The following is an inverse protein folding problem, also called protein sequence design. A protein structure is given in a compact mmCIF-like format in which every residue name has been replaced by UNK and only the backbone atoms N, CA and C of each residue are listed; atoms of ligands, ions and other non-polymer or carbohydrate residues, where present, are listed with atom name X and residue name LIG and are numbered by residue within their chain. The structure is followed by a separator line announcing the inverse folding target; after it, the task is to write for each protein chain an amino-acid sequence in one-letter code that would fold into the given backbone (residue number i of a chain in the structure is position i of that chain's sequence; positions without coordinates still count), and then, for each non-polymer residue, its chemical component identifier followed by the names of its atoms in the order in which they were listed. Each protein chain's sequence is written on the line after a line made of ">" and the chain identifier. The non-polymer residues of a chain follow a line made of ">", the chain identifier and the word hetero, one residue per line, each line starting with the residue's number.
data_IF_764136326885
#
_entry.id   IF_764136326885
#
_cell.length_a   1.000
_cell.length_b   1.000
_cell.length_c   1.000
_cell.angle_alpha   90.00
_cell.angle_beta   90.00
_cell.angle_gamma   90.00
#
_symmetry.space_group_name_H-M   'P 1'
#
loop_
_entity.id
_entity.type
_entity.pdbx_description
1 polymer ?
#
# COMPACT_ATOMS: atom_id res chain seq x y z
N UNK A 1 -37.15 3.33 45.04
CA UNK A 1 -35.89 2.63 43.57
C UNK A 1 -35.17 2.53 44.17
N UNK A 2 -34.43 1.35 44.68
CA UNK A 2 -32.80 1.43 44.86
C UNK A 2 -32.19 1.78 43.93
N UNK A 3 -30.58 2.21 43.91
CA UNK A 3 -30.36 2.91 42.93
C UNK A 3 -29.11 1.09 42.80
N UNK A 4 -28.64 0.78 41.35
CA UNK A 4 -27.81 0.03 40.91
C UNK A 4 -26.78 -0.15 41.30
N UNK A 5 -25.61 -0.63 42.09
CA UNK A 5 -24.62 -0.46 42.51
C UNK A 5 -23.77 -1.44 41.34
N UNK A 6 -23.30 -0.69 40.05
CA UNK A 6 -22.23 -1.76 39.02
C UNK A 6 -21.38 -2.03 40.09
N UNK A 7 -20.81 -3.05 40.33
CA UNK A 7 -19.04 -3.61 40.21
C UNK A 7 -18.23 -2.97 38.78
N UNK A 8 -16.96 -3.23 39.60
CA UNK A 8 -15.77 -3.01 38.39
C UNK A 8 -15.78 -4.48 37.74
N UNK A 9 -15.33 -4.21 36.45
CA UNK A 9 -15.07 -5.42 35.75
C UNK A 9 -13.63 -5.60 35.63
N UNK A 10 -13.30 -6.56 36.91
CA UNK A 10 -11.53 -7.12 36.88
C UNK A 10 -11.26 -7.21 35.40
N UNK A 11 -9.94 -6.64 34.97
CA UNK A 11 -9.61 -6.96 33.64
C UNK A 11 -8.90 -8.20 33.50
N UNK A 12 -9.29 -9.38 33.06
CA UNK A 12 -9.20 -10.35 32.52
C UNK A 12 -7.87 -10.29 31.86
N UNK A 13 -6.89 -10.76 32.32
CA UNK A 13 -5.74 -11.50 32.16
C UNK A 13 -4.86 -10.89 30.92
N UNK A 14 -3.88 -10.09 30.79
CA UNK A 14 -3.03 -9.69 29.37
C UNK A 14 -2.79 -10.87 29.17
N UNK A 15 -2.97 -11.51 28.43
CA UNK A 15 -2.19 -12.66 27.01
C UNK A 15 -0.40 -12.00 26.91
N UNK A 16 0.61 -12.90 27.58
CA UNK A 16 2.09 -12.12 26.88
C UNK A 16 1.71 -11.87 25.23
N UNK A 17 1.95 -10.81 24.49
CA UNK A 17 2.73 -10.66 23.26
C UNK A 17 2.79 -11.65 22.76
N UNK A 18 3.37 -12.82 21.78
CA UNK A 18 4.13 -13.67 21.38
C UNK A 18 5.55 -12.95 21.09
N UNK A 19 6.42 -13.38 22.02
CA UNK A 19 7.89 -12.87 22.00
C UNK A 19 8.22 -12.87 20.54
N UNK A 20 8.72 -11.83 20.07
CA UNK A 20 9.07 -12.05 18.26
C UNK A 20 10.53 -12.92 18.44
N UNK A 21 10.01 -13.83 17.45
CA UNK A 21 11.43 -14.83 17.16
C UNK A 21 12.74 -13.94 17.41
N UNK A 22 14.10 -14.68 17.78
CA UNK A 22 15.35 -14.63 18.14
C UNK A 22 16.06 -14.13 16.44
N UNK A 23 16.98 -13.87 16.04
CA UNK A 23 17.83 -13.45 14.71
C UNK A 23 17.95 -15.02 14.11
N UNK A 24 18.76 -16.26 15.30
CA UNK A 24 18.93 -17.10 15.22
C UNK A 24 17.38 -18.42 14.85
N UNK A 25 16.53 -18.47 15.31
CA UNK A 25 15.14 -18.67 14.64
C UNK A 25 14.37 -17.93 13.74
N UNK A 26 14.84 -16.84 13.19
CA UNK A 26 14.59 -15.72 11.88
C UNK A 26 14.81 -16.14 10.95
N UNK A 27 16.37 -16.37 11.17
CA UNK A 27 16.92 -17.43 10.05
C UNK A 27 17.18 -19.21 9.42
N UNK A 28 16.58 -19.66 10.41
CA UNK A 28 15.63 -20.90 10.24
C UNK A 28 14.39 -20.79 9.71
N UNK A 29 13.66 -20.12 10.23
CA UNK A 29 12.03 -19.65 9.42
C UNK A 29 12.17 -19.04 7.99
N UNK A 30 13.34 -18.16 7.94
CA UNK A 30 13.85 -17.28 6.78
C UNK A 30 13.82 -18.37 5.69
N UNK A 31 14.79 -19.35 6.06
CA UNK A 31 15.43 -20.93 5.30
C UNK A 31 14.13 -21.37 4.41
N UNK A 32 13.20 -21.65 5.17
CA UNK A 32 12.05 -22.59 4.95
C UNK A 32 11.20 -21.86 4.00
N UNK A 33 10.62 -20.11 4.25
CA UNK A 33 10.13 -19.27 3.25
C UNK A 33 10.57 -17.97 1.93
N UNK A 34 12.20 -18.19 2.26
CA UNK A 34 12.81 -17.75 1.48
C UNK A 34 13.31 -18.30 -0.17
N UNK A 35 12.74 -19.67 -0.66
CA UNK A 35 13.63 -20.10 -1.85
C UNK A 35 12.85 -19.05 -2.80
N UNK A 36 13.68 -18.58 -3.42
CA UNK A 36 12.88 -17.82 -4.41
C UNK A 36 12.96 -19.07 -5.81
N UNK A 37 11.75 -19.21 -6.68
CA UNK A 37 11.07 -20.24 -6.96
C UNK A 37 11.47 -19.89 -8.79
N UNK A 38 11.16 -18.17 -8.36
CA UNK A 38 11.11 -17.52 -9.73
C UNK A 38 12.37 -16.52 -10.02
N UNK A 39 13.14 -16.68 -11.01
CA UNK A 39 14.09 -16.25 -11.95
C UNK A 39 13.47 -15.17 -12.55
N UNK A 40 12.22 -15.17 -13.23
CA UNK A 40 11.55 -13.77 -14.05
C UNK A 40 10.17 -13.71 -13.66
N UNK A 41 9.53 -12.37 -13.78
CA UNK A 41 8.28 -12.13 -14.00
C UNK A 41 7.90 -13.16 -14.93
N UNK A 42 6.93 -14.02 -15.22
CA UNK A 42 5.99 -14.70 -16.22
C UNK A 42 5.47 -13.81 -17.08
N UNK A 43 5.85 -13.63 -18.54
CA UNK A 43 5.01 -13.05 -19.16
C UNK A 43 3.64 -12.91 -19.03
N UNK A 44 2.83 -13.90 -18.88
CA UNK A 44 1.27 -14.33 -18.72
C UNK A 44 1.22 -13.19 -17.64
N UNK A 45 1.87 -12.51 -16.50
CA UNK A 45 1.79 -11.98 -15.32
C UNK A 45 1.35 -10.35 -15.84
N UNK A 46 2.69 -10.66 -16.78
CA UNK A 46 2.21 -8.88 -17.59
C UNK A 46 1.65 -8.54 -18.34
N UNK A 47 0.99 -9.83 -19.17
CA UNK A 47 0.38 -9.51 -20.35
C UNK A 47 -1.01 -9.44 -19.91
N UNK A 48 -1.48 -9.76 -18.53
CA UNK A 48 -2.78 -9.43 -17.87
C UNK A 48 -2.46 -8.31 -16.94
N UNK A 49 -1.29 -7.63 -17.13
CA UNK A 49 -1.38 -6.30 -15.91
C UNK A 49 -2.41 -5.82 -15.84
N UNK A 50 -2.68 -4.93 -14.80
CA UNK A 50 -4.16 -4.24 -14.63
C UNK A 50 -3.99 -2.57 -15.40
N UNK A 51 -5.15 -2.71 -15.85
CA UNK A 51 -4.95 -0.85 -16.20
C UNK A 51 -6.02 -0.31 -14.96
N UNK A 52 -5.67 0.94 -14.73
CA UNK A 52 -6.52 1.35 -13.64
C UNK A 52 -6.75 2.75 -14.33
N UNK A 53 -8.52 2.98 -14.18
CA UNK A 53 -8.85 4.13 -14.77
C UNK A 53 -9.07 5.18 -13.18
N UNK A 54 -8.06 6.25 -13.51
CA UNK A 54 -7.93 7.27 -12.73
C UNK A 54 -8.93 8.23 -12.95
N UNK A 55 -9.76 8.91 -11.96
CA UNK A 55 -10.84 10.08 -12.06
C UNK A 55 -10.32 11.50 -12.92
N UNK A 56 -10.86 11.96 -13.96
CA UNK A 56 -9.94 13.16 -14.30
C UNK A 56 -9.33 14.43 -13.85
N UNK A 57 -10.25 14.60 -12.70
CA UNK A 57 -9.56 15.31 -12.13
C UNK A 57 -9.06 14.99 -10.66
N UNK A 58 -8.62 14.28 -10.44
CA UNK A 58 -7.64 13.85 -9.33
C UNK A 58 -6.71 14.51 -8.75
N UNK A 59 -6.79 14.90 -7.68
CA UNK A 59 -5.96 15.75 -7.50
C UNK A 59 -4.56 15.08 -6.98
N UNK A 60 -4.65 14.33 -6.37
CA UNK A 60 -3.47 13.47 -5.83
C UNK A 60 -3.18 12.00 -6.58
N UNK A 61 -2.22 12.67 -7.76
CA UNK A 61 -1.66 11.16 -8.92
C UNK A 61 -0.99 9.92 -8.16
N UNK A 62 -1.18 9.12 -8.69
CA UNK A 62 -0.02 8.12 -8.53
C UNK A 62 1.50 8.29 -8.41
N UNK A 63 1.62 8.38 -7.21
CA UNK A 63 3.37 9.02 -6.63
C UNK A 63 4.48 7.78 -7.40
N UNK A 64 5.76 8.63 -7.55
CA UNK A 64 6.91 7.71 -6.88
C UNK A 64 7.18 7.63 -5.78
N UNK A 65 7.39 6.55 -4.70
CA UNK A 65 8.10 6.39 -3.55
C UNK A 65 8.97 6.87 -3.32
N UNK A 66 10.39 6.95 -3.82
CA UNK A 66 11.67 7.86 -4.11
C UNK A 66 11.29 8.84 -3.61
N UNK A 67 9.93 9.96 -4.52
CA UNK A 67 9.65 11.50 -4.26
C UNK A 67 9.44 11.23 -3.05
N UNK A 68 8.43 10.55 -2.76
CA UNK A 68 7.62 10.74 -0.89
C UNK A 68 8.57 10.75 -0.26
N UNK A 69 9.56 9.64 -0.02
CA UNK A 69 10.53 9.67 0.79
C UNK A 69 11.07 10.78 1.14
N UNK A 70 11.64 11.61 0.07
CA UNK A 70 12.72 12.79 -0.16
C UNK A 70 12.03 14.03 0.90
N UNK A 71 10.89 13.91 0.98
CA UNK A 71 10.17 15.06 1.77
C UNK A 71 9.70 14.45 2.77
N UNK A 72 9.89 13.44 3.54
CA UNK A 72 10.28 12.42 4.50
C UNK A 72 11.49 13.07 5.38
N UNK A 73 11.38 13.15 7.09
CA UNK A 73 12.12 13.24 8.07
C UNK A 73 12.24 12.33 8.64
N UNK A 74 13.19 11.17 8.87
CA UNK A 74 13.36 10.24 9.99
C UNK A 74 14.14 10.28 11.21
N UNK A 75 13.10 9.98 12.78
CA UNK A 75 13.67 10.19 13.46
C UNK A 75 13.57 8.59 14.50
N UNK A 76 14.26 8.22 15.19
CA UNK A 76 14.16 7.08 15.97
C UNK A 76 13.48 7.58 17.65
N UNK A 77 13.30 8.61 17.76
CA UNK A 77 12.63 9.31 18.63
C UNK A 77 11.24 9.83 18.59
N UNK A 78 10.63 9.76 19.21
CA UNK A 78 9.27 10.49 19.70
C UNK A 78 9.18 11.73 18.96
N UNK A 79 8.05 11.91 18.52
CA UNK A 79 8.05 13.56 17.99
C UNK A 79 8.03 14.57 19.09
N UNK A 80 7.63 14.54 20.53
CA UNK A 80 7.70 15.33 21.48
C UNK A 80 8.67 16.30 21.68
N UNK A 81 10.10 15.17 21.63
CA UNK A 81 11.06 16.68 21.25
C UNK A 81 11.50 17.33 20.45
N UNK A 82 11.24 18.38 20.05
CA UNK A 82 12.14 19.49 18.79
C UNK A 82 13.71 18.71 18.40
N UNK A 83 13.92 17.64 17.55
CA UNK A 83 14.75 16.95 17.54
C UNK A 83 15.15 17.28 15.76
N UNK A 84 16.31 17.67 15.69
CA UNK A 84 16.31 18.18 14.88
C UNK A 84 16.64 16.74 13.72
N UNK A 85 15.25 16.72 12.45
CA UNK A 85 15.55 15.82 11.44
C UNK A 85 16.82 15.82 11.07
N UNK A 86 17.46 14.85 11.03
CA UNK A 86 18.83 14.32 9.39
C UNK A 86 18.40 15.05 8.68
N UNK A 87 18.51 16.09 8.57
CA UNK A 87 18.31 16.83 7.50
C UNK A 87 19.55 16.27 6.17
N UNK A 88 19.25 14.86 5.67
CA UNK A 88 19.94 14.03 4.13
C UNK A 88 19.23 14.89 2.77
N UNK A 89 20.02 15.61 2.40
CA UNK A 89 19.59 16.43 1.42
C UNK A 89 19.71 15.40 -0.26
N UNK A 90 20.68 13.84 0.79
CA UNK A 90 20.06 12.75 -0.77
C UNK A 90 19.91 11.47 0.55
N UNK A 91 18.49 11.14 0.23
CA UNK A 91 17.67 9.95 1.12
C UNK A 91 18.06 8.65 -0.32
N UNK A 92 18.90 7.82 -0.45
CA UNK A 92 18.67 6.74 -1.26
C UNK A 92 17.38 5.79 -0.59
N UNK A 93 16.84 5.45 -1.83
CA UNK A 93 15.48 4.45 -1.53
C UNK A 93 16.07 3.22 -0.35
N UNK A 94 17.33 3.06 -0.47
CA UNK A 94 17.71 2.21 0.27
C UNK A 94 17.70 2.47 2.07
N UNK A 95 17.21 3.85 2.52
CA UNK A 95 16.86 3.96 4.10
C UNK A 95 15.94 3.04 4.79
N UNK A 96 15.14 2.33 3.62
CA UNK A 96 13.83 2.14 4.06
C UNK A 96 14.66 0.43 4.31
N UNK A 97 15.95 0.13 4.11
CA UNK A 97 16.46 -1.11 4.26
C UNK A 97 17.51 -0.74 5.64
N UNK A 98 17.64 0.46 5.91
CA UNK A 98 18.19 0.90 7.25
C UNK A 98 17.62 0.35 8.47
N UNK A 99 18.24 -0.66 9.41
CA UNK A 99 18.16 -1.12 10.43
C UNK A 99 18.00 -0.10 11.67
N UNK A 100 18.54 1.36 11.32
CA UNK A 100 18.62 2.74 12.10
C UNK A 100 16.68 2.72 11.86
N UNK A 101 16.49 2.90 10.21
CA UNK A 101 15.06 3.51 10.67
C UNK A 101 13.78 2.41 10.16
N UNK A 102 14.68 1.01 9.93
CA UNK A 102 13.39 -0.30 9.53
C UNK A 102 13.39 -0.75 10.63
N UNK A 103 12.49 -0.37 11.75
CA UNK A 103 12.04 -0.53 12.91
C UNK A 103 10.96 -0.20 13.80
N UNK A 104 10.27 -0.66 14.67
CA UNK A 104 9.05 -0.03 15.01
C UNK A 104 8.97 1.37 15.83
N UNK A 105 10.11 1.46 15.66
CA UNK A 105 10.39 2.77 16.79
C UNK A 105 10.86 3.92 15.64
N UNK A 106 10.68 3.72 14.51
CA UNK A 106 11.07 4.62 13.31
C UNK A 106 10.14 5.77 13.11
N UNK A 107 10.36 6.84 13.10
CA UNK A 107 9.02 8.06 12.95
C UNK A 107 9.30 8.76 11.72
N UNK A 108 8.06 8.98 10.89
CA UNK A 108 8.27 9.87 9.52
C UNK A 108 7.41 11.04 9.82
N UNK A 109 8.34 12.42 9.47
CA UNK A 109 7.59 13.34 9.51
C UNK A 109 7.80 14.64 8.89
N UNK A 110 7.17 15.67 8.86
CA UNK A 110 7.39 16.45 7.57
C UNK A 110 7.70 17.84 8.05
N UNK A 111 8.37 18.75 6.99
CA UNK A 111 8.31 20.17 7.66
C UNK A 111 6.65 20.91 7.41
N UNK A 112 6.00 20.08 6.16
CA UNK A 112 4.48 21.02 5.66
C UNK A 112 3.38 20.16 6.50
N UNK A 113 3.64 19.75 7.60
CA UNK A 113 2.24 19.47 8.47
C UNK A 113 1.13 20.44 8.82
N UNK A 114 1.37 21.53 8.60
CA UNK A 114 0.57 23.11 8.59
C UNK A 114 0.00 23.15 7.52
N UNK A 115 0.55 22.46 6.43
CA UNK A 115 0.24 22.55 4.94
C UNK A 115 -0.60 21.66 4.86
N UNK A 116 -0.46 20.18 4.99
CA UNK A 116 -1.17 19.18 4.54
C UNK A 116 -2.46 19.14 5.43
N UNK A 117 -2.64 19.32 6.74
CA UNK A 117 -3.88 19.53 7.69
C UNK A 117 -4.63 20.55 6.58
N UNK A 118 -4.01 21.92 6.19
CA UNK A 118 -5.18 23.11 5.78
C UNK A 118 -5.38 23.35 4.47
N UNK A 119 -4.56 22.57 3.19
CA UNK A 119 -4.30 22.84 2.05
C UNK A 119 -3.41 21.49 1.49
N UNK A 120 -3.47 20.34 1.63
CA UNK A 120 -2.87 19.63 0.74
C UNK A 120 -2.49 19.48 -0.79
N UNK A 121 -3.70 20.13 -0.96
CA UNK A 121 -3.22 20.01 -2.76
C UNK A 121 -2.05 21.29 -3.37
N UNK A 122 -2.20 21.87 -2.48
CA UNK A 122 -1.02 23.10 -2.42
C UNK A 122 0.68 22.64 -2.27
N UNK A 123 0.59 21.40 -2.22
CA UNK A 123 2.30 20.85 -1.90
C UNK A 123 2.31 19.68 -2.96
N UNK A 124 3.08 19.71 -3.98
CA UNK A 124 3.54 19.26 -5.35
C UNK A 124 3.76 18.01 -5.27
N UNK A 125 4.54 17.63 -4.27
CA UNK A 125 5.12 15.90 -3.65
C UNK A 125 4.19 15.67 -3.37
N UNK A 126 3.05 15.47 -3.07
CA UNK A 126 1.48 15.12 -2.38
C UNK A 126 0.43 14.95 -3.75
N UNK A 127 0.58 16.07 -4.42
CA UNK A 127 -0.12 15.67 -5.55
C UNK A 127 0.72 15.37 -6.97
N UNK A 128 1.57 15.04 -6.89
CA UNK A 128 2.54 14.12 -7.98
C UNK A 128 2.04 14.08 -9.06
N UNK A 129 2.33 15.30 -9.96
CA UNK A 129 1.69 15.90 -11.19
C UNK A 129 2.33 15.30 -12.21
N UNK A 130 3.83 14.53 -11.54
CA UNK A 130 4.49 13.51 -13.00
C UNK A 130 4.19 12.17 -12.76
N UNK A 131 3.12 11.92 -11.52
CA UNK A 131 2.42 10.80 -11.71
C UNK A 131 0.95 10.53 -12.54
N UNK A 132 1.15 11.86 -13.10
CA UNK A 132 -0.28 12.08 -14.22
C UNK A 132 -0.06 11.23 -15.34
N UNK A 133 -0.70 10.13 -15.99
CA UNK A 133 -0.78 9.43 -17.63
C UNK A 133 -1.00 10.74 -18.26
N UNK A 134 0.03 10.07 -19.13
CA UNK A 134 -0.31 11.11 -20.44
C UNK A 134 -0.98 10.26 -21.46
N UNK A 135 -1.12 11.12 -22.74
CA UNK A 135 -2.48 10.45 -24.04
C UNK A 135 -2.01 8.96 -24.73
N UNK A 136 -1.26 8.88 -23.89
CA UNK A 136 -1.09 7.53 -23.87
C UNK A 136 -1.23 5.97 -22.91
N UNK A 137 -2.07 6.77 -21.65
CA UNK A 137 -2.29 6.12 -20.32
C UNK A 137 -0.91 5.79 -19.72
N UNK A 138 0.45 6.76 -19.60
CA UNK A 138 1.52 6.13 -19.02
C UNK A 138 1.81 7.32 -17.95
N UNK A 139 2.28 6.85 -17.21
CA UNK A 139 2.75 7.58 -15.84
C UNK A 139 4.45 8.13 -16.19
N UNK A 140 4.93 9.12 -15.71
CA UNK A 140 6.31 9.67 -16.10
C UNK A 140 7.34 8.94 -15.27
N UNK A 141 6.61 8.78 -13.51
CA UNK A 141 7.49 7.74 -13.46
C UNK A 141 6.98 6.29 -11.89
N UNK A 142 7.51 5.44 -11.79
CA UNK A 142 7.12 4.30 -11.41
C UNK A 142 6.49 4.49 -10.07
N UNK A 143 5.19 3.97 -10.13
CA UNK A 143 4.35 4.42 -9.16
C UNK A 143 3.57 2.90 -8.59
N UNK A 144 4.12 1.70 -9.54
CA UNK A 144 3.38 0.23 -9.46
C UNK A 144 5.12 -0.56 -8.53
N UNK A 145 4.78 -1.27 -7.30
CA UNK A 145 5.47 -2.58 -7.22
C UNK A 145 4.90 -3.72 -7.31
N UNK A 146 5.46 -4.68 -8.40
CA UNK A 146 4.82 -5.92 -8.46
C UNK A 146 5.70 -6.86 -7.77
N UNK A 147 4.44 -7.98 -6.69
CA UNK A 147 5.02 -9.31 -6.02
C UNK A 147 4.86 -9.96 -6.67
N UNK A 148 5.38 -11.22 -7.22
CA UNK A 148 4.91 -12.55 -8.00
C UNK A 148 5.35 -13.59 -6.53
N UNK A 149 4.32 -14.03 -6.44
CA UNK A 149 4.21 -15.44 -5.01
C UNK A 149 4.17 -16.67 -6.45
N UNK A 150 4.74 -17.85 -5.97
CA UNK A 150 4.50 -18.91 -6.20
C UNK A 150 3.68 -19.53 -5.01
N UNK A 151 2.41 -19.96 -5.22
CA UNK A 151 1.37 -20.39 -4.22
C UNK A 151 0.95 -22.08 -4.51
N UNK A 152 1.94 -22.25 -5.06
CA UNK A 152 1.39 -24.07 -5.51
C UNK A 152 0.90 -24.98 -4.04
N UNK A 153 2.48 -24.73 -3.60
CA UNK A 153 2.42 -25.59 -2.43
C UNK A 153 1.41 -25.41 -1.55
N UNK A 154 1.48 -23.85 -0.99
CA UNK A 154 0.14 -23.27 0.27
C UNK A 154 -1.01 -23.85 -0.43
N UNK A 155 -1.56 -23.65 -1.70
CA UNK A 155 -2.74 -23.91 -2.49
C UNK A 155 -3.31 -25.45 -2.28
N UNK A 156 -2.18 -26.53 -2.72
CA UNK A 156 -2.15 -28.05 -3.11
C UNK A 156 -2.35 -27.72 -4.42
N UNK A 157 -2.17 -26.90 -5.71
CA UNK A 157 -2.89 -26.69 -6.72
C UNK A 157 -1.76 -26.42 -7.59
N UNK A 158 -1.14 -27.27 -8.56
CA UNK A 158 0.13 -26.94 -8.82
C UNK A 158 0.28 -25.85 -9.97
N UNK A 159 1.39 -25.16 -10.07
CA UNK A 159 1.14 -23.79 -11.35
C UNK A 159 -0.10 -22.85 -10.73
N UNK A 160 0.26 -22.57 -9.19
CA UNK A 160 -0.82 -21.23 -8.84
C UNK A 160 0.35 -20.28 -8.45
N UNK A 161 0.04 -19.41 -9.06
CA UNK A 161 0.55 -17.82 -8.60
C UNK A 161 -0.11 -16.98 -8.61
N UNK A 162 0.41 -16.18 -7.80
CA UNK A 162 -0.28 -14.92 -7.11
C UNK A 162 0.40 -13.57 -7.48
N UNK A 163 0.02 -12.85 -8.70
CA UNK A 163 0.78 -11.47 -8.78
C UNK A 163 0.08 -10.49 -7.90
N UNK A 164 0.85 -9.58 -7.14
CA UNK A 164 0.30 -8.30 -6.31
C UNK A 164 0.56 -7.41 -6.97
N UNK A 165 0.12 -6.38 -7.71
CA UNK A 165 0.16 -4.88 -7.71
C UNK A 165 -0.20 -3.96 -6.84
N UNK A 166 1.02 -3.24 -6.35
CA UNK A 166 0.84 -1.87 -5.54
C UNK A 166 0.79 -0.93 -5.86
N UNK A 167 0.01 -0.20 -5.88
CA UNK A 167 -0.04 1.21 -6.22
C UNK A 167 0.40 1.78 -5.30
N UNK A 168 1.09 3.39 -5.44
CA UNK A 168 1.15 4.01 -4.19
C UNK A 168 0.84 5.43 -4.69
N UNK A 169 0.45 6.05 -3.63
CA UNK A 169 0.02 7.23 -3.63
C UNK A 169 0.54 8.35 -2.44
N UNK A 170 1.29 9.63 -2.79
CA UNK A 170 1.90 10.08 -1.71
C UNK A 170 0.76 10.67 -0.67
N UNK A 171 -0.43 10.49 -0.98
CA UNK A 171 -1.35 11.17 0.13
C UNK A 171 -2.64 10.97 -0.33
N UNK A 172 -3.88 10.45 0.88
CA UNK A 172 -4.73 9.92 0.71
C UNK A 172 -5.98 10.88 0.90
N UNK A 173 -6.81 11.44 0.80
CA UNK A 173 -7.34 12.91 1.36
C UNK A 173 -8.85 12.08 1.97
N UNK A 174 -8.80 10.61 2.26
CA UNK A 174 -9.83 10.07 2.68
C UNK A 174 -11.41 10.47 2.30
N UNK A 175 -11.94 9.48 2.50
CA UNK A 175 -13.66 9.56 2.44
C UNK A 175 -13.96 10.71 2.44
N UNK A 176 -15.60 11.35 1.98
CA UNK A 176 -16.04 12.26 2.89
C UNK A 176 -17.41 12.02 3.11
N UNK A 177 -17.91 11.99 4.40
CA UNK A 177 -18.83 12.10 4.90
C UNK A 177 -18.94 13.44 5.62
N UNK A 178 -20.48 13.57 4.58
CA UNK A 178 -21.53 14.74 5.52
C UNK A 178 -20.58 16.27 5.14
N UNK A 179 -19.99 16.32 4.39
CA UNK A 179 -19.24 17.53 4.05
C UNK A 179 -17.68 17.01 4.18
N UNK A 180 -17.14 16.25 5.45
CA UNK A 180 -15.92 16.24 6.32
C UNK A 180 -15.11 15.01 5.49
N UNK A 181 -13.74 15.14 5.58
CA UNK A 181 -12.72 13.94 4.87
C UNK A 181 -12.47 13.31 6.24
N UNK A 182 -12.69 12.05 6.53
CA UNK A 182 -12.06 11.27 7.19
C UNK A 182 -10.58 10.18 6.72
N UNK A 183 -9.82 9.86 7.52
CA UNK A 183 -8.66 8.96 7.29
C UNK A 183 -7.60 9.68 6.26
N UNK A 184 -7.32 10.96 6.70
CA UNK A 184 -6.37 11.52 5.24
C UNK A 184 -4.91 10.79 6.32
N UNK A 185 -4.23 10.84 5.29
CA UNK A 185 -3.02 10.02 5.46
C UNK A 185 -1.98 10.20 4.51
N UNK A 186 -0.19 10.49 5.11
CA UNK A 186 0.45 10.15 3.97
C UNK A 186 0.92 8.75 3.69
N UNK A 187 1.17 8.77 2.74
CA UNK A 187 1.43 7.19 1.90
C UNK A 187 0.65 6.40 1.95
N UNK A 188 -0.35 6.42 1.04
CA UNK A 188 -1.62 5.83 0.56
C UNK A 188 -1.22 4.16 -0.20
N UNK A 189 -1.42 3.39 0.17
CA UNK A 189 -0.98 2.05 -0.40
C UNK A 189 -2.35 1.79 -0.84
N UNK A 190 -2.40 1.10 -2.26
CA UNK A 190 -3.73 0.23 -2.70
C UNK A 190 -3.28 -0.94 -3.62
N UNK A 191 -3.82 -1.92 -3.47
CA UNK A 191 -3.05 -3.00 -4.36
C UNK A 191 -4.56 -3.82 -5.32
N UNK A 192 -4.14 -4.10 -6.30
CA UNK A 192 -4.81 -5.52 -6.69
C UNK A 192 -3.90 -7.02 -6.56
N UNK A 193 -4.85 -8.02 -6.59
CA UNK A 193 -4.21 -9.39 -6.76
C UNK A 193 -4.59 -10.22 -7.86
N UNK A 194 -3.57 -10.11 -8.30
CA UNK A 194 -4.52 -11.71 -9.65
C UNK A 194 -3.98 -12.69 -9.60
N UNK A 195 -4.94 -14.03 -9.36
CA UNK A 195 -4.12 -15.54 -9.18
C UNK A 195 -4.67 -15.91 -10.50
N UNK A 196 -3.24 -16.65 -10.83
CA UNK A 196 -3.09 -17.37 -12.11
C UNK A 196 -3.07 -18.91 -11.74
N UNK A 197 -3.93 -20.24 -12.45
CA UNK A 197 -3.97 -21.12 -12.28
C UNK A 197 -3.44 -21.58 -13.70
N UNK A 198 -1.79 -22.89 -14.10
CA UNK A 198 -2.00 -23.37 -15.45
C UNK A 198 -1.82 -21.66 -16.18
N UNK A 199 -1.15 -20.82 -15.92
CA UNK A 199 -0.98 -19.30 -16.43
C UNK A 199 -2.01 -18.73 -17.11
N UNK A 200 -3.23 -19.36 -16.70
CA UNK A 200 -4.33 -18.26 -16.82
C UNK A 200 -4.78 -17.60 -15.94
N UNK A 201 -5.52 -16.37 -15.23
CA UNK A 201 -5.95 -15.41 -15.13
C UNK A 201 -7.09 -16.25 -14.49
N UNK A 202 -7.81 -16.43 -13.17
CA UNK A 202 -8.90 -16.82 -12.53
C UNK A 202 -9.28 -16.06 -11.51
N UNK A 203 -8.88 -15.53 -10.79
CA UNK A 203 -9.27 -14.63 -10.15
C UNK A 203 -8.73 -13.27 -9.90
N UNK A 204 -9.52 -12.20 -9.60
CA UNK A 204 -8.94 -10.95 -8.74
C UNK A 204 -9.39 -10.53 -7.32
N UNK A 205 -8.55 -10.61 -6.43
CA UNK A 205 -8.90 -9.28 -5.92
C UNK A 205 -8.55 -7.82 -5.36
N UNK A 206 -9.67 -6.85 -5.27
CA UNK A 206 -9.42 -5.53 -4.77
C UNK A 206 -9.54 -4.76 -3.99
N UNK A 207 -8.12 -3.95 -3.35
CA UNK A 207 -8.22 -3.61 -1.89
C UNK A 207 -9.37 -2.43 -1.87
N UNK A 208 -9.38 -2.20 -0.95
CA UNK A 208 -10.92 -1.22 -0.05
C UNK A 208 -10.31 -0.72 1.30
N UNK A 209 -9.33 -0.02 1.53
CA UNK A 209 -8.26 0.17 2.61
C UNK A 209 -8.06 -0.98 3.49
N UNK A 210 -9.01 -1.41 4.52
CA UNK A 210 -8.45 -2.27 5.23
C UNK A 210 -9.22 -3.52 5.09
N UNK A 211 -10.15 -3.47 3.80
CA UNK A 211 -11.13 -4.49 3.30
C UNK A 211 -10.51 -4.50 1.74
N UNK A 212 -11.21 -5.16 1.35
CA UNK A 212 -11.45 -5.61 -0.20
C UNK A 212 -12.58 -6.83 -0.56
N UNK A 213 -12.60 -6.99 -2.28
CA UNK A 213 -13.28 -7.93 -2.40
C UNK A 213 -12.44 -8.81 -3.80
N UNK A 214 -12.71 -10.26 -3.78
CA UNK A 214 -12.53 -10.83 -4.80
C UNK A 214 -13.66 -11.40 -5.55
N UNK A 215 -12.95 -11.07 -7.37
CA UNK A 215 -14.13 -11.48 -8.01
C UNK A 215 -13.37 -12.25 -8.98
N UNK A 216 -14.01 -13.32 -9.83
CA UNK A 216 -13.79 -14.21 -11.03
C UNK A 216 -12.93 -13.05 -11.76
N UNK A 217 -11.88 -13.64 -12.19
CA UNK A 217 -11.18 -12.63 -13.32
C UNK A 217 -12.13 -12.00 -14.64
N UNK A 218 -13.16 -13.10 -15.16
CA UNK A 218 -13.67 -13.23 -16.48
C UNK A 218 -14.77 -11.88 -15.84
N UNK A 219 -15.17 -11.59 -15.09
CA UNK A 219 -16.19 -10.52 -14.46
C UNK A 219 -16.22 -9.02 -14.99
N UNK A 220 -14.57 -8.67 -14.67
CA UNK A 220 -14.27 -7.41 -15.15
C UNK A 220 -13.95 -6.90 -16.41
N UNK A 221 -14.50 -6.20 -16.86
CA UNK A 221 -14.33 -4.87 -18.10
C UNK A 221 -12.47 -5.42 -18.35
N UNK A 222 -12.36 -5.48 -19.60
CA UNK A 222 -10.73 -5.65 -20.26
C UNK A 222 -10.48 -4.91 -21.57
N UNK A 223 -9.18 -4.23 -21.49
CA UNK A 223 -8.90 -3.93 -23.14
C UNK A 223 -8.26 -4.67 -23.27
N UNK A 224 -8.14 -5.43 -24.08
CA UNK A 224 -7.71 -6.91 -24.50
C UNK A 224 -7.74 -7.93 -23.59
N UNK A 225 -6.39 -8.23 -22.56
CA UNK A 225 -6.54 -9.29 -22.13
C UNK A 225 -6.36 -8.46 -20.65
N UNK A 226 -6.00 -7.56 -20.52
CA UNK A 226 -5.63 -6.46 -19.47
C UNK A 226 -7.13 -6.11 -18.59
N UNK A 227 -7.25 -6.35 -17.09
CA UNK A 227 -8.65 -5.96 -16.30
C UNK A 227 -8.51 -4.82 -16.58
N UNK A 228 -9.58 -3.74 -16.45
CA UNK A 228 -9.70 -2.80 -16.13
C UNK A 228 -9.99 -2.24 -14.67
N UNK A 229 -9.19 -1.79 -13.90
CA UNK A 229 -9.87 -1.26 -12.31
C UNK A 229 -9.94 0.02 -12.21
N UNK A 230 -10.78 0.63 -10.68
CA UNK A 230 -11.20 2.22 -11.19
C UNK A 230 -10.75 2.26 -9.71
N UNK A 231 -9.96 3.79 -9.77
CA UNK A 231 -9.50 4.20 -7.99
C UNK A 231 -10.65 5.19 -7.82
N UNK A 232 -10.87 5.07 -6.58
CA UNK A 232 -11.89 6.09 -5.81
C UNK A 232 -10.73 7.44 -6.04
N UNK A 233 -11.72 8.60 -6.27
CA UNK A 233 -11.37 9.93 -6.30
C UNK A 233 -10.82 10.18 -4.57
N UNK A 234 -9.60 10.47 -4.71
CA UNK A 234 -8.85 11.61 -3.97
C UNK A 234 -8.52 9.83 -2.46
N UNK A 235 -9.59 9.26 -2.44
CA UNK A 235 -9.44 7.65 -1.41
C UNK A 235 -8.79 6.78 -1.91
N UNK A 236 -8.59 6.52 -3.21
CA UNK A 236 -7.90 5.76 -3.87
C UNK A 236 -8.34 4.10 -3.83
N UNK A 237 -9.05 3.70 -3.11
CA UNK A 237 -9.80 2.16 -2.92
C UNK A 237 -10.02 2.05 -4.81
N UNK A 238 -10.19 0.75 -4.36
CA UNK A 238 -10.21 -0.18 -5.99
C UNK A 238 -11.35 -0.95 -6.02
N UNK A 239 -12.45 -0.57 -7.34
CA UNK A 239 -13.33 -1.02 -7.88
C UNK A 239 -13.09 -1.97 -9.09
N UNK A 240 -14.45 -2.43 -9.07
CA UNK A 240 -14.03 -3.26 -10.28
C UNK A 240 -15.43 -2.33 -11.40
N UNK A 241 -15.79 -1.45 -11.13
CA UNK A 241 -16.46 -0.60 -12.19
C UNK A 241 -16.86 0.54 -11.42
N UNK A 242 -17.11 1.87 -12.47
CA UNK A 242 -17.24 2.82 -12.31
C UNK A 242 -18.41 3.47 -10.97
N UNK A 243 -17.97 4.31 -10.41
CA UNK A 243 -18.93 4.65 -9.10
C UNK A 243 -20.40 5.72 -9.85
#
# INVERSE_FOLDING_TARGET
>A
MPAIHLEPIESTSTQPEPSRPTLASRESIESQFLKNVLHTVPSYVLDHAPLIHLHSKEPFWPASQLNHIKNLNFSNQPILSHCQAENRKEIPFSILSDLKFNHEKAYMTTDDIEKIRSSPQSIQWLCSNEGKPDEFGKSKVSTVNLIVVDKSELTGIPNTLDAFWFFFYSFNLGPKVLGIHFGNHLADWEHCMIRFIDQKPTAIHLSSHADGFAYRFDSLEKVGARPVIYSAYGSHAMYPKAG
#
